data_IF_107142723857
#
_entry.id   IF_107142723857
#
_cell.length_a   1.000
_cell.length_b   1.000
_cell.length_c   1.000
_cell.angle_alpha   90.00
_cell.angle_beta   90.00
_cell.angle_gamma   90.00
#
_symmetry.space_group_name_H-M   'P 1'
#
loop_
_entity.id
_entity.type
_entity.pdbx_description
1 polymer ?
#
# COMPACT_ATOMS: atom_id res chain seq x y z
N UNK A 1 5.26 20.06 -22.13
CA UNK A 1 4.28 20.02 -20.90
C UNK A 1 4.24 20.97 -19.80
N UNK A 2 3.43 21.88 -19.89
CA UNK A 2 3.76 23.00 -18.63
C UNK A 2 3.80 22.18 -17.72
N UNK A 3 4.87 22.65 -16.35
CA UNK A 3 4.90 21.63 -15.42
C UNK A 3 3.43 21.47 -14.65
N UNK A 4 2.79 22.29 -14.67
CA UNK A 4 1.03 22.33 -13.79
C UNK A 4 0.17 20.85 -14.31
N UNK A 5 0.60 20.51 -15.68
CA UNK A 5 -0.62 19.76 -16.59
C UNK A 5 0.62 18.66 -15.61
N UNK A 6 1.73 18.32 -15.50
CA UNK A 6 2.61 16.99 -15.33
C UNK A 6 2.24 16.86 -13.08
N UNK A 7 2.03 17.67 -13.23
CA UNK A 7 1.87 18.13 -11.18
C UNK A 7 0.16 17.46 -10.87
N UNK A 8 -0.74 17.81 -11.84
CA UNK A 8 -2.03 17.67 -12.00
C UNK A 8 -2.38 16.28 -12.49
N UNK A 9 -1.41 15.44 -13.25
CA UNK A 9 -1.63 14.24 -13.66
C UNK A 9 -0.99 13.19 -12.70
N UNK A 10 -0.23 13.72 -12.57
CA UNK A 10 0.78 13.05 -11.22
C UNK A 10 -0.05 13.02 -9.96
N UNK A 11 -0.91 13.91 -9.55
CA UNK A 11 -2.21 14.42 -8.19
C UNK A 11 -2.97 13.37 -8.56
N UNK A 12 -3.12 13.02 -9.42
CA UNK A 12 -4.79 12.68 -10.28
C UNK A 12 -4.56 10.89 -9.87
N UNK A 13 -3.35 10.47 -10.34
CA UNK A 13 -3.04 9.52 -10.04
C UNK A 13 -2.72 8.50 -8.73
N UNK A 14 -2.11 9.48 -7.62
CA UNK A 14 -2.19 9.15 -6.39
C UNK A 14 -3.46 8.25 -5.86
N UNK A 15 -4.50 8.96 -6.11
CA UNK A 15 -5.64 8.15 -5.33
C UNK A 15 -6.58 7.15 -6.09
N UNK A 16 -6.04 7.23 -7.51
CA UNK A 16 -6.69 6.52 -8.66
C UNK A 16 -5.66 4.55 -8.29
N UNK A 17 -4.69 4.97 -7.71
CA UNK A 17 -4.21 3.80 -7.87
C UNK A 17 -4.42 3.66 -6.09
N UNK A 18 -4.49 4.18 -4.73
CA UNK A 18 -4.76 4.01 -3.75
C UNK A 18 -5.97 3.13 -3.72
N UNK A 19 -7.09 3.78 -4.78
CA UNK A 19 -8.80 3.55 -4.87
C UNK A 19 -8.53 1.94 -5.45
N UNK A 20 -8.12 1.70 -6.65
CA UNK A 20 -7.38 0.54 -7.12
C UNK A 20 -7.04 -0.87 -5.78
N UNK A 21 -5.97 -0.08 -5.49
CA UNK A 21 -5.04 -0.86 -4.28
C UNK A 21 -6.09 -1.56 -3.13
N UNK A 22 -6.89 -0.15 -2.65
CA UNK A 22 -8.24 -0.83 -1.49
C UNK A 22 -9.02 -1.72 -2.41
N UNK A 23 -9.58 -1.24 -3.48
CA UNK A 23 -10.66 -2.62 -3.83
C UNK A 23 -9.75 -3.76 -3.79
N UNK A 24 -8.36 -3.72 -4.04
CA UNK A 24 -7.80 -5.14 -4.06
C UNK A 24 -7.59 -5.92 -2.82
N UNK A 25 -6.97 -5.17 -2.08
CA UNK A 25 -6.79 -5.47 -0.74
C UNK A 25 -8.05 -6.19 -0.19
N UNK A 26 -9.19 -4.79 -0.37
CA UNK A 26 -10.69 -5.38 0.50
C UNK A 26 -10.98 -6.68 -0.19
N UNK A 27 -11.27 -7.04 -1.25
CA UNK A 27 -11.20 -8.43 -1.88
C UNK A 27 -10.77 -9.37 -1.31
N UNK A 28 -9.41 -9.34 -1.63
CA UNK A 28 -8.54 -10.26 -1.02
C UNK A 28 -8.57 -10.86 0.25
N UNK A 29 -8.51 -9.57 1.29
CA UNK A 29 -9.04 -9.98 2.72
C UNK A 29 -10.02 -10.58 3.15
N UNK A 30 -11.67 -10.21 2.39
CA UNK A 30 -12.76 -11.05 2.52
C UNK A 30 -12.90 -12.36 1.86
N UNK A 31 -12.10 -12.57 0.72
CA UNK A 31 -12.05 -14.04 0.13
C UNK A 31 -10.84 -14.70 0.88
N UNK A 32 -10.12 -14.57 1.17
CA UNK A 32 -9.37 -14.88 2.12
C UNK A 32 -9.70 -16.27 2.94
N UNK A 33 -10.08 -17.38 3.40
CA UNK A 33 -10.38 -18.39 3.84
C UNK A 33 -9.85 -18.07 5.63
N UNK A 34 -10.31 -17.22 6.33
CA UNK A 34 -9.96 -17.05 7.29
C UNK A 34 -10.98 -15.95 8.02
N UNK A 35 -12.35 -17.32 9.29
CA UNK A 35 -12.92 -15.80 9.29
C UNK A 35 -12.70 -14.69 10.19
N UNK A 36 -12.77 -13.38 10.02
CA UNK A 36 -12.02 -12.09 10.63
C UNK A 36 -12.73 -11.85 12.58
N UNK A 37 -13.72 -12.20 12.24
CA UNK A 37 -14.63 -12.33 13.89
C UNK A 37 -13.69 -13.66 14.64
N UNK A 38 -13.48 -14.13 14.32
CA UNK A 38 -12.90 -15.44 15.14
C UNK A 38 -11.68 -15.36 15.42
N UNK A 39 -10.70 -14.47 14.07
CA UNK A 39 -9.61 -13.34 14.78
C UNK A 39 -9.74 -12.56 15.74
N UNK A 40 -10.48 -11.75 15.46
CA UNK A 40 -10.76 -10.59 16.45
C UNK A 40 -11.15 -11.04 18.16
N UNK A 41 -11.94 -12.13 18.21
CA UNK A 41 -12.99 -12.82 19.34
C UNK A 41 -11.43 -13.97 20.03
N UNK A 42 -10.65 -14.29 19.28
CA UNK A 42 -9.70 -15.72 19.65
C UNK A 42 -10.31 -16.92 19.67
N UNK A 43 -9.80 -17.78 19.89
CA UNK A 43 -10.00 -19.54 19.50
C UNK A 43 -10.72 -19.49 20.46
N UNK A 44 -11.10 -19.24 21.47
CA UNK A 44 -12.45 -19.45 22.68
C UNK A 44 -13.80 -19.01 22.47
N UNK A 45 -14.04 -18.30 21.30
CA UNK A 45 -14.95 -17.59 21.26
C UNK A 45 -16.24 -18.46 20.79
N UNK A 46 -17.73 -18.57 21.27
CA UNK A 46 -18.79 -19.16 21.21
C UNK A 46 -18.67 -19.03 19.72
N UNK A 47 -20.06 -20.06 18.91
CA UNK A 47 -20.42 -19.76 18.00
C UNK A 47 -21.41 -18.87 18.07
N UNK A 48 -22.26 -18.27 18.84
CA UNK A 48 -23.30 -17.08 19.03
C UNK A 48 -22.72 -16.28 18.74
N UNK A 49 -21.12 -16.37 19.42
CA UNK A 49 -20.47 -14.72 19.48
C UNK A 49 -19.94 -14.43 18.57
N UNK A 50 -19.77 -15.65 17.54
CA UNK A 50 -19.32 -15.14 16.51
C UNK A 50 -20.27 -14.37 15.06
N UNK A 51 -21.31 -15.22 15.61
CA UNK A 51 -22.14 -14.74 14.35
C UNK A 51 -23.29 -13.37 15.15
N UNK A 52 -23.01 -13.16 16.56
CA UNK A 52 -23.35 -11.62 16.49
C UNK A 52 -22.15 -10.45 16.43
N UNK A 53 -20.77 -10.85 16.16
CA UNK A 53 -20.00 -10.20 16.13
C UNK A 53 -19.98 -9.59 14.89
N UNK A 54 -20.46 -11.08 13.67
CA UNK A 54 -21.06 -10.88 12.22
C UNK A 54 -21.82 -9.98 11.48
N UNK A 55 -22.69 -9.88 12.73
CA UNK A 55 -23.88 -8.89 12.26
C UNK A 55 -23.52 -7.70 12.76
N UNK A 56 -22.63 -7.39 13.91
CA UNK A 56 -22.00 -5.95 14.43
C UNK A 56 -21.33 -5.39 13.74
N UNK A 57 -20.54 -6.21 13.11
CA UNK A 57 -19.54 -5.74 12.16
C UNK A 57 -19.92 -5.52 10.21
N UNK A 58 -21.05 -6.24 10.03
CA UNK A 58 -21.77 -5.89 8.82
C UNK A 58 -21.49 -6.83 7.52
N UNK A 59 -20.57 -7.78 8.63
CA UNK A 59 -19.71 -9.35 7.86
C UNK A 59 -20.88 -10.34 7.16
N UNK A 60 -22.33 -9.78 7.26
CA UNK A 60 -23.31 -10.82 6.66
C UNK A 60 -23.64 -10.52 5.24
N UNK A 61 -23.71 -8.91 5.20
CA UNK A 61 -23.64 -8.17 3.59
C UNK A 61 -22.58 -8.46 2.79
N UNK A 62 -23.18 -8.46 1.20
CA UNK A 62 -22.31 -8.96 0.22
C UNK A 62 -21.17 -7.80 0.16
N UNK A 63 -20.33 -8.10 -0.43
CA UNK A 63 -18.67 -7.57 -0.20
C UNK A 63 -18.50 -6.31 -0.94
N UNK A 64 -19.33 -5.73 -1.59
CA UNK A 64 -19.57 -4.29 -3.01
C UNK A 64 -20.51 -3.56 -1.63
N UNK A 65 -21.57 -3.94 -0.79
CA UNK A 65 -21.81 -3.12 0.21
C UNK A 65 -21.29 -2.97 1.10
N UNK A 66 -20.31 -3.98 1.71
CA UNK A 66 -19.80 -3.34 3.19
C UNK A 66 -18.78 -2.63 2.34
N UNK A 67 -17.87 -2.46 1.49
CA UNK A 67 -17.38 -1.68 0.10
C UNK A 67 -17.37 -0.04 0.59
N UNK A 68 -18.89 0.08 -0.21
CA UNK A 68 -19.69 1.29 -0.23
C UNK A 68 -20.13 2.02 1.19
N UNK A 69 -19.98 1.09 2.50
CA UNK A 69 -19.89 1.83 3.61
C UNK A 69 -19.21 1.84 4.13
N UNK A 70 -17.64 1.37 3.94
CA UNK A 70 -16.88 1.39 4.81
C UNK A 70 -16.16 2.94 4.14
N UNK A 71 -16.63 3.05 2.46
CA UNK A 71 -15.96 4.58 1.86
C UNK A 71 -17.34 5.60 2.52
N UNK A 72 -18.43 5.21 2.74
CA UNK A 72 -19.71 6.08 2.64
C UNK A 72 -18.86 6.46 4.54
N UNK A 73 -18.17 6.03 5.54
CA UNK A 73 -18.24 6.20 6.87
C UNK A 73 -16.59 6.58 6.45
N UNK A 74 -15.88 6.22 5.99
CA UNK A 74 -14.63 7.62 5.49
C UNK A 74 -15.16 9.20 5.27
N UNK A 75 -15.91 9.33 4.40
CA UNK A 75 -16.66 10.44 3.70
C UNK A 75 -16.98 11.49 5.16
N UNK A 76 -17.75 10.51 5.61
CA UNK A 76 -18.96 11.12 7.00
C UNK A 76 -17.94 11.23 8.30
N UNK A 77 -17.43 10.49 8.58
CA UNK A 77 -16.55 10.09 9.73
C UNK A 77 -15.39 10.93 9.90
N UNK A 78 -14.45 10.77 8.92
CA UNK A 78 -13.17 10.81 8.57
C UNK A 78 -12.44 9.37 9.09
N UNK A 79 -13.24 8.53 9.77
CA UNK A 79 -12.34 7.32 10.39
C UNK A 79 -11.88 6.18 9.22
N UNK A 80 -10.69 5.42 9.31
CA UNK A 80 -10.21 4.26 8.43
C UNK A 80 -11.08 2.72 8.82
N UNK A 81 -11.86 3.29 10.01
CA UNK A 81 -12.81 2.54 10.58
C UNK A 81 -11.35 1.44 12.02
N UNK A 82 -12.02 0.48 12.37
CA UNK A 82 -11.51 -0.27 13.25
C UNK A 82 -10.41 -1.61 12.86
N UNK A 83 -9.25 -1.89 13.40
CA UNK A 83 -8.44 -2.80 12.62
C UNK A 83 -9.11 -3.90 13.75
N UNK A 84 -9.65 -5.23 12.62
CA UNK A 84 -10.03 -6.10 13.31
C UNK A 84 -8.90 -7.35 14.32
N UNK A 85 -7.98 -6.74 13.76
CA UNK A 85 -6.33 -7.50 14.39
C UNK A 85 -6.24 -6.71 15.85
N UNK A 86 -5.81 -5.09 15.63
CA UNK A 86 -5.63 -4.64 17.01
C UNK A 86 -7.11 -4.09 17.56
N UNK A 87 -7.60 -4.06 17.51
CA UNK A 87 -9.39 -3.78 18.31
C UNK A 87 -9.01 -2.17 18.14
N UNK A 88 -7.84 -1.50 17.49
CA UNK A 88 -7.79 0.01 17.11
C UNK A 88 -8.39 0.92 15.96
N UNK A 89 -7.97 2.08 16.04
CA UNK A 89 -8.66 2.78 14.93
C UNK A 89 -7.26 2.41 13.58
N UNK A 90 -7.63 2.25 12.65
CA UNK A 90 -6.82 2.10 11.72
C UNK A 90 -5.31 3.43 11.11
N UNK A 91 -6.21 4.24 11.64
CA UNK A 91 -5.63 5.65 10.85
C UNK A 91 -4.16 5.64 12.14
N UNK A 92 -4.61 5.18 13.63
CA UNK A 92 -3.43 5.51 14.33
C UNK A 92 -2.60 4.04 14.25
N UNK A 93 -2.70 2.81 13.89
CA UNK A 93 -2.01 1.94 12.96
C UNK A 93 -0.96 2.41 11.93
N UNK A 94 -1.55 3.37 11.29
CA UNK A 94 -0.96 3.98 9.95
C UNK A 94 0.20 4.72 10.47
N UNK A 95 -0.49 5.62 11.46
CA UNK A 95 0.52 6.69 11.61
C UNK A 95 1.41 6.27 12.58
N UNK A 96 1.47 4.87 13.37
CA UNK A 96 2.59 4.55 14.23
C UNK A 96 3.76 4.08 12.97
N UNK A 97 2.97 3.55 11.70
CA UNK A 97 4.09 2.88 11.36
C UNK A 97 4.61 3.50 9.81
N UNK A 98 4.07 4.73 9.76
CA UNK A 98 4.14 5.71 8.92
C UNK A 98 6.00 5.81 8.83
N UNK A 99 6.15 6.56 9.78
CA UNK A 99 8.02 7.31 10.29
C UNK A 99 8.65 5.55 9.73
N UNK A 100 8.89 4.68 9.83
CA UNK A 100 9.23 3.21 9.60
C UNK A 100 9.28 3.36 8.57
N UNK A 101 8.19 3.22 7.60
CA UNK A 101 8.02 3.11 6.24
C UNK A 101 8.91 4.20 5.41
N UNK A 102 8.99 5.56 5.69
CA UNK A 102 9.32 6.76 5.72
C UNK A 102 10.53 6.27 5.62
N UNK A 103 11.88 5.78 7.09
CA UNK A 103 12.79 5.82 6.92
C UNK A 103 13.23 4.46 5.79
N UNK A 104 12.67 3.49 5.41
CA UNK A 104 13.36 2.29 4.79
C UNK A 104 13.32 2.45 3.22
N UNK A 105 12.30 4.21 3.23
CA UNK A 105 12.11 4.30 1.48
C UNK A 105 13.24 5.01 1.31
N UNK A 106 13.63 6.15 2.27
CA UNK A 106 14.55 7.31 2.32
C UNK A 106 16.13 6.48 1.88
N UNK A 107 16.42 5.13 3.01
CA UNK A 107 17.21 4.47 2.77
C UNK A 107 17.41 4.04 1.51
N UNK A 108 16.05 3.20 0.76
CA UNK A 108 16.32 2.46 -0.49
C UNK A 108 16.42 3.60 -1.25
N UNK A 109 16.07 5.22 -1.58
CA UNK A 109 16.25 5.72 -2.13
C UNK A 109 17.98 6.21 -2.37
N UNK A 110 18.15 6.48 -1.15
CA UNK A 110 19.66 6.93 -1.47
C UNK A 110 20.17 5.47 -1.93
N UNK A 111 20.32 4.23 -1.62
CA UNK A 111 20.76 3.41 -2.58
C UNK A 111 20.86 3.30 -3.96
N UNK A 112 19.55 3.48 -3.84
CA UNK A 112 18.96 3.23 -5.40
C UNK A 112 19.56 4.59 -6.18
N UNK A 113 20.23 5.40 -5.79
CA UNK A 113 20.74 6.64 -6.22
C UNK A 113 22.06 6.29 -6.69
N UNK A 114 22.77 5.90 -5.49
CA UNK A 114 24.48 5.39 -5.33
C UNK A 114 24.48 4.16 -6.54
N UNK A 115 23.59 3.30 -6.33
CA UNK A 115 23.65 1.87 -7.50
C UNK A 115 23.80 2.80 -8.53
N UNK A 116 22.71 3.51 -8.92
CA UNK A 116 22.33 4.07 -10.55
C UNK A 116 23.48 4.76 -11.04
N UNK A 117 24.03 5.89 -10.16
CA UNK A 117 25.50 6.32 -10.75
C UNK A 117 26.50 5.57 -10.89
N UNK A 118 26.95 4.71 -9.79
CA UNK A 118 27.96 3.72 -10.22
C UNK A 118 27.73 2.90 -10.79
N UNK A 119 26.41 2.40 -11.60
CA UNK A 119 26.45 1.63 -13.35
C UNK A 119 26.37 2.45 -14.02
N UNK A 120 25.70 3.77 -14.26
CA UNK A 120 25.79 4.64 -15.20
C UNK A 120 27.60 5.39 -15.37
N UNK A 121 28.07 4.82 -14.25
CA UNK A 121 29.64 5.51 -14.47
C UNK A 121 30.22 4.78 -14.86
N UNK A 122 30.21 3.44 -14.62
CA UNK A 122 31.35 2.27 -15.32
C UNK A 122 30.77 2.14 -15.96
N UNK A 123 29.58 2.03 -17.10
CA UNK A 123 29.03 1.74 -18.60
C UNK A 123 29.65 3.29 -19.15
N UNK A 124 30.04 4.49 -19.00
CA UNK A 124 30.41 5.04 -19.41
C UNK A 124 31.35 5.52 -19.49
N UNK A 125 32.44 4.46 -18.59
CA UNK A 125 33.97 4.30 -18.47
C UNK A 125 34.29 3.41 -19.96
N UNK A 126 32.96 2.36 -20.10
CA UNK A 126 33.56 1.08 -20.71
C UNK A 126 33.38 1.71 -22.60
N UNK A 127 32.52 2.27 -22.19
CA UNK A 127 31.87 3.33 -24.10
C UNK A 127 32.63 4.10 -24.30
N UNK A 128 33.71 4.59 -23.37
CA UNK A 128 34.77 5.48 -23.61
C UNK A 128 36.38 4.60 -24.04
N UNK A 129 36.50 3.92 -23.20
CA UNK A 129 37.90 3.07 -23.01
C UNK A 129 37.97 1.97 -24.28
N UNK A 130 36.86 1.45 -25.04
CA UNK A 130 36.93 0.22 -25.90
C UNK A 130 36.84 1.08 -27.03
N UNK A 131 36.77 1.97 -27.79
CA UNK A 131 36.54 2.90 -28.75
C UNK A 131 38.11 3.56 -29.03
N UNK A 132 37.86 4.05 -28.00
CA UNK A 132 39.90 4.30 -28.04
C UNK A 132 40.83 3.81 -28.30
N UNK A 133 40.27 2.82 -27.45
CA UNK A 133 41.52 1.58 -27.75
C UNK A 133 41.66 0.67 -29.20
N UNK A 134 40.77 0.75 -29.23
CA UNK A 134 40.64 0.40 -31.09
C UNK A 134 40.82 1.14 -31.97
N UNK A 135 40.93 2.34 -32.15
CA UNK A 135 41.48 3.74 -32.69
C UNK A 135 42.80 3.68 -32.56
N UNK A 136 43.47 3.09 -31.27
CA UNK A 136 45.11 3.17 -30.71
C UNK A 136 45.53 2.01 -31.44
N UNK A 137 44.93 1.03 -31.66
CA UNK A 137 46.17 0.04 -32.19
C UNK A 137 46.38 0.00 -33.87
N UNK A 138 47.26 -0.22 -34.85
CA UNK A 138 47.49 0.05 -36.15
C UNK A 138 47.24 -1.07 -37.11
#
# INVERSE_FOLDING_TARGET
MKFRDYVIKRALQIPLALFGLSILIFYITRVMPGDPVRLYLGLEATEEQVEMYRKLFGLDKPIHIQYIEYWKNFFTKGTLGLSLYTGRDVAKDVAEYLPSTLELVIVAMVFSVIMGVILVSSKILGCYIIPVSISLLP
#
